data_IF_404454099597
#
_entry.id   IF_404454099597
#
_cell.length_a   1.000
_cell.length_b   1.000
_cell.length_c   1.000
_cell.angle_alpha   90.00
_cell.angle_beta   90.00
_cell.angle_gamma   90.00
#
_symmetry.space_group_name_H-M   'P 1'
#
loop_
_entity.id
_entity.type
_entity.pdbx_description
1 polymer ?
#
# COMPACT_ATOMS: atom_id res chain seq x y z
N UNK A 1 2.07 -5.99 -9.40
CA UNK A 1 1.71 -4.82 -9.07
C UNK A 1 0.57 -5.34 -8.70
N UNK A 2 -0.43 -5.23 -9.05
CA UNK A 2 -2.29 -5.97 -8.88
C UNK A 2 -2.04 -6.70 -7.36
N UNK A 3 -1.34 -7.74 -7.15
CA UNK A 3 -1.40 -9.00 -6.04
C UNK A 3 -0.58 -7.59 -4.86
N UNK A 4 0.13 -7.32 -4.86
CA UNK A 4 0.71 -6.32 -3.83
C UNK A 4 0.20 -5.30 -3.41
N UNK A 5 -0.87 -4.68 -4.14
CA UNK A 5 -1.74 -3.44 -4.27
C UNK A 5 -2.91 -4.15 -3.01
N UNK A 6 -3.32 -5.71 -3.53
CA UNK A 6 -4.35 -5.96 -2.85
C UNK A 6 -3.88 -6.77 -1.47
N UNK A 7 -2.41 -6.88 -1.23
CA UNK A 7 -1.75 -7.19 0.31
C UNK A 7 -1.75 -6.00 0.95
N UNK A 8 -1.38 -5.06 0.39
CA UNK A 8 -1.56 -3.33 1.01
C UNK A 8 -2.38 -2.51 1.60
N UNK A 9 -3.42 -3.09 0.43
CA UNK A 9 -5.06 -2.48 0.94
C UNK A 9 -5.42 -3.29 2.17
N UNK A 10 -5.72 -4.50 1.97
CA UNK A 10 -6.26 -5.50 2.81
C UNK A 10 -5.62 -4.79 4.42
N UNK A 11 -4.47 -4.83 3.96
CA UNK A 11 -3.03 -4.59 5.59
C UNK A 11 -3.76 -3.25 6.12
N UNK A 12 -3.96 -2.38 5.22
CA UNK A 12 -4.19 -1.02 5.69
C UNK A 12 -6.12 -1.23 6.24
N UNK A 13 -6.69 -2.07 5.61
CA UNK A 13 -8.09 -1.61 5.81
C UNK A 13 -8.24 -2.86 7.17
N UNK A 14 -7.88 -3.84 7.29
CA UNK A 14 -7.31 -4.51 8.55
C UNK A 14 -7.19 -4.06 9.73
N UNK A 15 -6.05 -2.80 9.66
CA UNK A 15 -5.45 -1.83 10.95
C UNK A 15 -6.67 -1.12 11.27
N UNK A 16 -8.20 -0.97 10.67
CA UNK A 16 -9.43 0.17 11.05
C UNK A 16 -9.66 -1.07 12.38
N UNK A 17 -9.94 0.36 13.40
CA UNK A 17 -10.55 -0.35 14.42
C UNK A 17 -11.70 -1.00 14.48
N UNK A 18 -12.17 -1.02 13.47
CA UNK A 18 -13.80 -1.81 13.17
C UNK A 18 -13.91 -2.78 11.95
N UNK A 19 -12.69 -2.83 11.57
CA UNK A 19 -12.42 -3.78 9.89
C UNK A 19 -13.91 -5.00 10.15
N UNK A 20 -14.55 -4.81 9.45
CA UNK A 20 -15.50 -6.49 8.68
C UNK A 20 -14.36 -7.53 8.06
N UNK A 21 -14.68 -8.57 7.51
CA UNK A 21 -14.37 -9.01 6.58
C UNK A 21 -13.87 -8.54 5.31
N UNK A 22 -12.77 -8.75 4.78
CA UNK A 22 -12.02 -7.54 3.43
C UNK A 22 -13.09 -8.28 2.80
N UNK A 23 -13.13 -10.05 2.32
CA UNK A 23 -13.49 -10.49 1.24
C UNK A 23 -15.34 -10.39 1.32
N UNK A 24 -16.06 -9.75 2.29
CA UNK A 24 -17.21 -9.42 2.57
C UNK A 24 -17.69 -7.97 2.52
N UNK A 25 -16.38 -6.47 2.10
CA UNK A 25 -16.88 -5.80 1.79
C UNK A 25 -17.10 -5.29 0.30
N UNK A 26 -17.74 -4.04 0.24
CA UNK A 26 -18.17 -3.73 -1.14
C UNK A 26 -17.18 -3.26 -1.95
N UNK A 27 -17.13 -3.48 -3.30
CA UNK A 27 -15.99 -3.08 -4.15
C UNK A 27 -15.51 -1.96 -4.06
N UNK A 28 -16.30 -0.73 -3.72
CA UNK A 28 -16.41 0.39 -3.71
C UNK A 28 -15.32 1.06 -2.29
N UNK A 29 -15.80 0.26 -1.29
CA UNK A 29 -14.78 0.63 -0.38
C UNK A 29 -13.06 -0.08 -0.44
N UNK A 30 -12.88 -1.32 -1.03
CA UNK A 30 -11.76 -2.16 -2.10
C UNK A 30 -11.19 -1.46 -2.35
N UNK A 31 -11.90 -0.68 -3.84
CA UNK A 31 -10.95 0.31 -4.43
C UNK A 31 -10.60 1.41 -3.83
N UNK A 32 -11.39 1.92 -2.54
CA UNK A 32 -10.36 3.30 -2.08
C UNK A 32 -9.37 2.75 -1.41
N UNK A 33 -9.38 1.52 -0.59
CA UNK A 33 -7.98 1.08 -0.23
C UNK A 33 -7.09 0.65 -1.04
N UNK A 34 -6.99 0.12 -2.37
CA UNK A 34 -6.36 -0.10 -2.86
C UNK A 34 -5.48 1.21 -3.74
N UNK A 35 -6.34 2.63 -3.65
CA UNK A 35 -5.62 3.72 -4.45
C UNK A 35 -4.72 4.05 -3.16
N UNK A 36 -5.08 3.85 -2.40
CA UNK A 36 -4.49 4.08 -0.33
C UNK A 36 -3.15 3.32 -0.84
N UNK A 37 -3.23 2.28 -0.96
CA UNK A 37 -2.10 1.08 -1.60
C UNK A 37 -1.24 1.43 -2.40
N UNK A 38 -1.86 1.91 -3.49
CA UNK A 38 -0.72 2.28 -4.87
C UNK A 38 -0.26 3.68 -4.52
N UNK A 39 -0.91 4.35 -3.55
CA UNK A 39 -0.44 5.92 -3.40
C UNK A 39 0.97 5.22 -2.13
N UNK A 40 1.01 5.20 -1.23
CA UNK A 40 1.94 4.22 -0.37
C UNK A 40 2.91 3.42 -0.57
N UNK A 41 2.79 2.74 -2.10
CA UNK A 41 3.62 1.97 -2.82
C UNK A 41 4.73 2.81 -3.41
N UNK A 42 3.73 4.31 -4.35
CA UNK A 42 4.62 4.84 -4.78
C UNK A 42 5.62 5.87 -3.97
N UNK A 43 4.81 6.54 -3.13
CA UNK A 43 5.64 6.78 -1.87
C UNK A 43 6.84 6.23 -1.60
N UNK A 44 7.20 4.93 -1.16
CA UNK A 44 7.97 3.96 -0.81
C UNK A 44 9.09 4.12 -1.73
N UNK A 45 8.54 3.60 -2.98
CA UNK A 45 9.38 3.75 -4.01
C UNK A 45 10.21 4.66 -4.53
N UNK A 46 9.79 6.37 -4.39
CA UNK A 46 10.43 7.40 -4.36
C UNK A 46 11.22 7.44 -3.11
N UNK A 47 10.70 7.17 -2.12
CA UNK A 47 11.92 7.38 -0.86
C UNK A 47 12.92 6.38 -1.27
N UNK A 48 13.06 5.49 -1.69
CA UNK A 48 13.88 4.43 -1.65
C UNK A 48 14.69 4.74 -3.34
N UNK A 49 14.38 5.53 -4.15
CA UNK A 49 15.25 6.03 -4.88
C UNK A 49 16.28 7.37 -4.70
N UNK A 50 15.33 7.91 -3.75
CA UNK A 50 16.13 9.42 -3.19
C UNK A 50 17.04 9.01 -1.93
N UNK A 51 17.03 7.97 -1.61
CA UNK A 51 17.63 7.49 -0.29
C UNK A 51 19.02 6.76 -1.13
N UNK A 52 18.95 6.03 -2.30
CA UNK A 52 20.02 5.42 -3.15
C UNK A 52 20.43 6.79 -4.05
N UNK A 53 20.15 8.02 -3.81
CA UNK A 53 20.66 8.94 -4.94
C UNK A 53 21.14 9.50 -3.74
N UNK A 54 21.15 9.64 -2.48
CA UNK A 54 22.15 10.41 -1.62
C UNK A 54 22.91 9.71 -0.96
N UNK A 55 22.97 7.94 -1.26
CA UNK A 55 24.11 7.21 -0.70
C UNK A 55 24.31 6.16 -2.01
N UNK A 56 25.12 6.85 -3.22
CA UNK A 56 25.38 5.75 -3.91
C UNK A 56 26.26 4.50 -3.72
N UNK A 57 27.25 4.36 -2.29
CA UNK A 57 28.49 4.01 -1.91
C UNK A 57 28.16 2.78 0.07
N UNK A 58 27.21 2.60 -0.30
CA UNK A 58 26.88 1.78 0.80
C UNK A 58 26.49 0.58 0.29
N UNK A 59 26.98 -0.22 -0.18
CA UNK A 59 26.77 -1.95 -0.46
C UNK A 59 28.46 -2.60 -0.46
#
# INVERSE_FOLDING_TARGET
MDLEVEYVARALYEAEDNALLWEAEPEIVKEEFRDYARTAIAMLQRQDSQARDQFPYAA
#
